data_IF_978190063646
#
_entry.id   IF_978190063646
#
_cell.length_a   1.000
_cell.length_b   1.000
_cell.length_c   1.000
_cell.angle_alpha   90.00
_cell.angle_beta   90.00
_cell.angle_gamma   90.00
#
_symmetry.space_group_name_H-M   'P 1'
#
loop_
_entity.id
_entity.type
_entity.pdbx_description
1 polymer ?
#
# COMPACT_ATOMS: atom_id res chain seq x y z
N UNK A 1 10.91 17.09 -1.13
CA UNK A 1 10.79 17.94 -2.10
C UNK A 1 9.69 17.05 -2.84
N UNK A 2 7.94 17.54 -3.09
CA UNK A 2 7.06 16.53 -3.93
C UNK A 2 7.49 16.25 -4.74
N UNK A 3 6.72 15.03 -5.42
CA UNK A 3 6.82 14.59 -6.35
C UNK A 3 6.02 14.21 -7.05
N UNK A 4 5.08 14.31 -8.84
CA UNK A 4 3.80 13.54 -8.75
C UNK A 4 4.35 12.12 -9.05
N UNK A 5 3.38 11.21 -8.65
CA UNK A 5 3.56 9.92 -8.53
C UNK A 5 2.95 9.26 -9.92
N UNK A 6 1.33 9.66 -9.37
CA UNK A 6 0.15 9.22 -10.52
C UNK A 6 -0.83 10.56 -10.57
N UNK A 7 -0.79 10.64 -12.28
CA UNK A 7 -2.26 11.07 -12.43
C UNK A 7 -3.12 10.68 -13.10
N UNK A 8 -4.22 10.79 -12.53
CA UNK A 8 -5.80 10.00 -13.15
C UNK A 8 -5.95 10.98 -14.27
N UNK A 9 -6.17 10.05 -15.30
CA UNK A 9 -6.95 10.83 -17.10
C UNK A 9 -8.55 10.55 -16.98
N UNK A 10 -8.41 9.50 -15.77
CA UNK A 10 -10.60 9.58 -15.65
C UNK A 10 -10.91 10.66 -14.86
N UNK A 11 -11.93 11.49 -15.02
CA UNK A 11 -12.33 12.92 -13.96
C UNK A 11 -13.28 11.78 -13.12
N UNK A 12 -13.20 12.54 -11.95
CA UNK A 12 -13.78 12.15 -10.38
C UNK A 12 -14.97 13.01 -10.81
N UNK A 13 -15.90 12.06 -10.51
CA UNK A 13 -17.09 12.96 -9.99
C UNK A 13 -17.86 13.54 -8.66
N UNK A 14 -17.75 14.86 -8.53
CA UNK A 14 -17.95 15.01 -7.46
C UNK A 14 -18.75 15.95 -7.39
N UNK A 15 -19.62 16.27 -6.06
CA UNK A 15 -20.46 17.38 -5.55
C UNK A 15 -20.33 18.71 -6.38
N UNK A 16 -18.95 18.93 -7.05
CA UNK A 16 -18.34 20.58 -7.37
C UNK A 16 -18.62 20.67 -8.63
N UNK A 17 -18.89 18.94 -9.22
CA UNK A 17 -18.47 18.83 -10.79
C UNK A 17 -17.22 18.16 -10.75
N UNK A 18 -16.27 17.44 -12.39
CA UNK A 18 -15.68 16.69 -12.35
C UNK A 18 -14.43 17.79 -11.87
N UNK A 19 -13.40 16.56 -11.51
CA UNK A 19 -11.98 17.22 -11.16
C UNK A 19 -11.25 16.17 -11.73
N UNK A 20 -9.99 16.48 -11.71
CA UNK A 20 -8.67 16.27 -12.20
C UNK A 20 -8.26 15.81 -11.06
N UNK A 21 -7.43 14.38 -10.95
CA UNK A 21 -6.48 14.03 -9.60
C UNK A 21 -5.09 13.63 -9.89
N UNK A 22 -4.06 14.12 -9.00
CA UNK A 22 -3.01 13.02 -8.96
C UNK A 22 -2.57 12.89 -7.50
N UNK A 23 -1.88 11.72 -7.34
CA UNK A 23 -1.55 11.52 -6.14
C UNK A 23 0.31 12.16 -6.08
N UNK A 24 0.86 12.50 -5.16
CA UNK A 24 2.16 13.24 -4.70
C UNK A 24 2.56 12.58 -3.65
N UNK A 25 3.75 12.02 -3.48
CA UNK A 25 4.78 11.90 -2.12
C UNK A 25 5.91 12.91 -2.33
N UNK A 26 6.41 12.68 -0.90
CA UNK A 26 7.35 13.42 -0.66
C UNK A 26 8.19 13.08 0.69
N UNK A 27 9.41 12.74 0.65
CA UNK A 27 10.11 12.85 2.32
C UNK A 27 9.79 13.58 3.55
N UNK A 28 9.03 12.90 4.25
CA UNK A 28 8.62 13.66 5.74
C UNK A 28 10.29 13.78 6.59
N UNK A 29 9.35 14.69 7.74
CA UNK A 29 10.84 15.03 8.66
C UNK A 29 11.56 13.86 9.01
N UNK A 30 10.61 12.30 9.13
CA UNK A 30 11.20 11.25 9.71
C UNK A 30 11.86 10.48 9.03
N UNK A 31 11.97 11.02 7.35
CA UNK A 31 12.73 10.21 6.54
C UNK A 31 11.87 9.30 5.97
N UNK A 32 10.60 9.08 6.19
CA UNK A 32 9.49 8.47 5.61
C UNK A 32 8.86 8.83 4.22
N UNK A 33 8.44 7.85 3.44
CA UNK A 33 7.79 9.01 2.04
C UNK A 33 6.10 9.38 2.91
N UNK A 34 5.05 10.39 2.90
CA UNK A 34 4.21 11.00 2.86
C UNK A 34 3.28 10.78 1.23
N UNK A 35 2.09 10.58 0.97
CA UNK A 35 1.07 10.53 -0.22
C UNK A 35 0.60 11.35 0.67
N UNK A 36 0.19 12.19 -0.56
CA UNK A 36 -1.42 12.60 -0.58
C UNK A 36 -1.54 13.22 -2.17
N UNK A 37 -2.91 12.86 -2.26
CA UNK A 37 -3.63 13.74 -3.11
C UNK A 37 -4.37 15.05 -3.33
N UNK A 38 -3.95 15.75 -4.41
CA UNK A 38 -4.28 17.10 -4.93
C UNK A 38 -5.54 16.85 -6.65
N UNK A 39 -6.53 17.89 -5.95
CA UNK A 39 -7.35 17.81 -6.78
C UNK A 39 -7.32 19.04 -7.59
N UNK A 40 -8.47 19.25 -8.72
CA UNK A 40 -8.36 20.39 -9.67
C UNK A 40 -9.79 20.51 -10.21
N UNK A 41 -10.27 21.60 -10.59
CA UNK A 41 -11.39 21.21 -11.48
C UNK A 41 -10.93 21.09 -12.77
N UNK A 42 -12.21 19.82 -13.69
CA UNK A 42 -11.92 19.56 -14.99
C UNK A 42 -11.72 20.74 -15.76
N UNK A 43 -10.78 21.22 -16.46
CA UNK A 43 -10.77 22.24 -17.61
C UNK A 43 -10.31 23.64 -17.28
N UNK A 44 -9.79 23.47 -15.73
CA UNK A 44 -9.84 24.72 -15.25
C UNK A 44 -7.52 24.77 -15.29
N UNK A 45 -7.35 25.37 -16.14
CA UNK A 45 -5.84 25.27 -16.29
C UNK A 45 -5.25 26.10 -15.37
N UNK A 46 -5.71 27.07 -14.71
CA UNK A 46 -4.84 28.31 -13.67
C UNK A 46 -5.42 28.31 -12.38
N UNK A 47 -6.25 27.69 -11.65
CA UNK A 47 -6.56 27.18 -10.89
C UNK A 47 -5.67 26.70 -9.86
N UNK A 48 -5.76 26.82 -8.02
CA UNK A 48 -4.87 26.02 -7.44
C UNK A 48 -5.66 24.56 -6.90
N UNK A 49 -4.59 24.09 -6.84
CA UNK A 49 -4.45 22.35 -6.58
C UNK A 49 -4.78 22.33 -4.89
N UNK A 50 -6.37 21.79 -4.66
CA UNK A 50 -7.15 21.52 -3.45
C UNK A 50 -5.84 20.25 -2.74
N UNK A 51 -5.07 20.16 -2.21
CA UNK A 51 -4.26 19.40 -1.40
C UNK A 51 -5.06 18.92 -0.21
N UNK A 52 -4.68 17.57 -0.18
CA UNK A 52 -5.66 16.37 1.11
C UNK A 52 -4.65 16.33 2.04
N UNK A 53 -4.81 16.05 3.14
CA UNK A 53 -3.84 15.58 3.96
C UNK A 53 -2.94 14.76 3.63
N UNK A 54 -2.16 13.90 4.49
CA UNK A 54 -1.36 12.92 4.60
C UNK A 54 -2.49 11.41 4.42
N UNK A 55 -2.22 10.59 3.66
CA UNK A 55 -2.94 10.01 2.92
C UNK A 55 -2.50 8.66 3.45
N UNK A 56 -1.14 8.46 2.75
CA UNK A 56 -0.22 7.21 3.80
C UNK A 56 0.81 7.76 3.72
N UNK A 57 1.79 7.08 4.84
CA UNK A 57 3.35 6.86 5.03
C UNK A 57 3.67 5.70 4.70
N UNK A 58 4.69 5.80 3.84
CA UNK A 58 5.68 4.33 2.68
C UNK A 58 7.12 4.12 3.21
N UNK A 59 7.86 3.43 3.66
CA UNK A 59 9.14 3.16 3.89
C UNK A 59 9.82 3.99 2.25
N UNK A 60 9.63 3.69 1.48
CA UNK A 60 10.18 3.86 0.29
C UNK A 60 9.08 4.37 -1.23
N UNK A 61 9.46 4.90 -1.68
CA UNK A 61 9.01 5.30 -3.03
C UNK A 61 8.63 4.31 -3.92
N UNK A 62 8.71 3.35 -3.94
CA UNK A 62 8.02 1.96 -4.90
C UNK A 62 6.92 1.75 -3.76
N UNK A 63 6.99 1.34 -2.90
CA UNK A 63 5.52 1.61 -1.69
C UNK A 63 4.72 2.97 -2.37
N UNK A 64 4.74 3.76 -1.94
CA UNK A 64 3.90 4.88 -2.39
C UNK A 64 3.71 4.88 -4.04
N UNK A 65 4.43 4.53 -5.15
CA UNK A 65 3.80 4.72 -6.25
C UNK A 65 2.42 3.05 -6.71
N UNK A 66 3.10 2.01 -5.80
CA UNK A 66 2.05 1.13 -5.73
C UNK A 66 0.64 1.21 -4.82
N UNK A 67 0.86 1.79 -3.70
CA UNK A 67 -0.46 2.41 -3.21
C UNK A 67 -1.01 3.69 -3.83
N UNK A 68 -0.26 4.24 -4.76
CA UNK A 68 -0.62 5.59 -5.59
C UNK A 68 -1.43 5.20 -6.95
N UNK A 69 -0.62 3.93 -7.68
CA UNK A 69 -1.55 3.18 -8.80
C UNK A 69 -2.94 2.26 -7.99
N UNK A 70 -3.26 1.89 -6.79
CA UNK A 70 -4.31 1.19 -6.73
C UNK A 70 -5.37 1.68 -6.15
N UNK A 71 -5.38 3.01 -6.21
CA UNK A 71 -6.55 4.22 -5.50
C UNK A 71 -7.70 4.28 -6.89
N UNK A 72 -9.09 3.86 -6.37
CA UNK A 72 -10.14 3.71 -7.14
C UNK A 72 -10.70 5.11 -6.69
N UNK A 73 -11.62 5.28 -7.87
CA UNK A 73 -12.28 6.73 -8.25
C UNK A 73 -13.20 6.74 -7.06
N UNK A 74 -13.94 6.37 -6.63
CA UNK A 74 -14.85 5.80 -5.00
C UNK A 74 -13.44 6.41 -4.18
N UNK A 75 -12.45 6.34 -3.72
CA UNK A 75 -11.82 6.30 -3.12
C UNK A 75 -11.16 8.25 -3.42
N UNK A 76 -11.20 8.15 -4.67
CA UNK A 76 -11.04 9.45 -4.70
C UNK A 76 -11.38 10.69 -4.42
N UNK A 77 -13.22 10.35 -4.42
CA UNK A 77 -14.40 11.44 -4.18
C UNK A 77 -14.25 11.33 -2.77
N UNK A 78 -14.54 10.50 -1.85
CA UNK A 78 -13.80 10.13 -0.54
C UNK A 78 -12.99 11.15 0.05
N UNK A 79 -11.52 11.08 -0.41
CA UNK A 79 -10.35 12.19 -0.23
C UNK A 79 -11.20 13.38 -0.58
N UNK A 80 -11.50 14.04 -1.78
CA UNK A 80 -12.16 15.25 -1.86
C UNK A 80 -12.75 15.64 -1.43
N UNK A 81 -13.52 15.11 -0.79
CA UNK A 81 -14.90 15.37 0.22
C UNK A 81 -14.18 15.60 1.77
N UNK A 82 -12.98 14.42 2.09
CA UNK A 82 -12.22 14.99 3.27
C UNK A 82 -11.50 16.18 3.26
N UNK A 83 -10.68 16.55 1.88
CA UNK A 83 -10.12 17.62 1.51
C UNK A 83 -10.94 19.05 1.67
N UNK A 84 -11.89 19.26 1.43
CA UNK A 84 -12.51 19.86 1.33
C UNK A 84 -13.35 20.18 2.68
N UNK A 85 -13.35 19.33 3.55
CA UNK A 85 -13.66 19.35 4.96
C UNK A 85 -12.65 20.00 6.18
N UNK A 86 -11.59 19.47 5.46
CA UNK A 86 -10.28 20.00 6.09
C UNK A 86 -9.88 21.28 5.79
N UNK A 87 -10.44 21.97 4.98
CA UNK A 87 -9.76 23.44 4.61
C UNK A 87 -10.53 24.14 5.59
N UNK A 88 -11.65 23.81 5.90
CA UNK A 88 -12.60 24.65 7.22
C UNK A 88 -11.66 24.24 8.35
N UNK A 89 -11.67 25.47 9.37
CA UNK A 89 -10.71 24.57 10.50
C UNK A 89 -11.16 23.55 11.68
N UNK A 90 -10.07 22.63 11.99
CA UNK A 90 -10.75 21.46 12.40
C UNK A 90 -11.62 21.40 13.40
N UNK A 91 -12.86 20.48 12.84
CA UNK A 91 -13.62 19.89 13.39
C UNK A 91 -12.88 17.95 13.83
N UNK A 92 -12.51 18.05 14.99
CA UNK A 92 -11.75 16.36 14.82
C UNK A 92 -12.40 15.06 14.54
N UNK A 93 -11.87 14.81 12.90
CA UNK A 93 -13.10 13.99 12.85
C UNK A 93 -12.33 12.71 12.89
N UNK A 94 -12.78 11.93 14.04
CA UNK A 94 -12.39 10.33 14.56
C UNK A 94 -12.77 9.59 13.42
N UNK A 95 -12.36 8.35 13.52
CA UNK A 95 -12.10 7.61 12.10
C UNK A 95 -13.42 7.03 12.04
N UNK A 96 -13.79 7.67 10.76
CA UNK A 96 -15.33 5.91 10.71
C UNK A 96 -14.96 5.21 9.61
N UNK A 97 -14.46 3.74 10.32
CA UNK A 97 -15.41 2.98 10.06
C UNK A 97 -15.44 2.62 8.77
N UNK A 98 -14.26 1.53 8.13
CA UNK A 98 -14.91 0.57 7.07
C UNK A 98 -16.43 -0.34 7.04
N UNK A 99 -16.67 0.24 5.81
CA UNK A 99 -18.20 -0.52 5.69
C UNK A 99 -18.80 -1.77 6.55
N UNK A 100 -19.69 -2.30 7.40
CA UNK A 100 -19.91 -3.30 7.67
C UNK A 100 -20.31 -4.32 7.16
N UNK A 101 -19.74 -5.57 7.03
CA UNK A 101 -20.27 -6.51 6.87
C UNK A 101 -20.18 -7.68 8.11
N UNK A 102 -21.82 -7.50 8.80
CA UNK A 102 -22.41 -8.17 9.77
C UNK A 102 -21.92 -9.68 10.44
N UNK A 103 -21.81 -9.50 11.89
CA UNK A 103 -22.34 -10.19 12.39
C UNK A 103 -21.57 -10.82 14.05
N UNK A 104 -22.52 -10.67 15.16
CA UNK A 104 -22.47 -10.96 16.52
C UNK A 104 -21.01 -10.43 17.47
N UNK A 105 -21.54 -9.90 18.26
CA UNK A 105 -20.84 -9.48 19.88
C UNK A 105 -20.45 -11.12 20.73
N UNK A 106 -19.09 -10.94 20.70
CA UNK A 106 -19.04 -10.80 22.69
C UNK A 106 -17.49 -11.15 22.43
N UNK A 107 -16.76 -9.48 23.78
CA UNK A 107 -15.66 -9.73 24.13
C UNK A 107 -14.50 -10.46 24.24
N UNK A 108 -13.78 -9.60 24.18
CA UNK A 108 -12.35 -9.01 25.45
C UNK A 108 -11.39 -8.03 24.72
N UNK A 109 -11.43 -7.50 25.11
CA UNK A 109 -10.68 -6.02 25.19
C UNK A 109 -9.28 -6.24 25.72
N UNK A 110 -8.37 -6.45 24.53
CA UNK A 110 -7.01 -6.55 25.05
C UNK A 110 -5.99 -5.46 24.02
N UNK A 111 -5.43 -4.91 24.95
CA UNK A 111 -4.38 -3.73 25.23
C UNK A 111 -3.79 -3.62 23.31
N UNK A 112 -3.59 -2.64 22.92
CA UNK A 112 -2.72 -2.35 21.66
C UNK A 112 -1.44 -3.14 21.80
N UNK A 113 -1.24 -3.97 20.92
CA UNK A 113 0.04 -4.79 20.53
C UNK A 113 0.82 -3.66 19.83
N UNK A 114 2.05 -3.42 20.27
CA UNK A 114 2.85 -2.72 19.44
C UNK A 114 3.32 -3.59 18.28
N UNK A 115 3.47 -3.34 16.97
CA UNK A 115 4.36 -3.66 15.84
C UNK A 115 3.80 -4.92 15.04
N UNK A 116 2.79 -4.51 14.32
CA UNK A 116 3.12 -5.56 12.75
C UNK A 116 3.42 -4.97 11.90
N UNK A 117 4.77 -5.20 10.99
CA UNK A 117 4.93 -5.00 9.92
C UNK A 117 3.77 -5.96 8.58
N UNK A 118 3.41 -4.88 7.46
CA UNK A 118 2.47 -5.98 6.87
C UNK A 118 3.11 -7.70 6.54
N UNK A 119 2.05 -8.03 7.02
CA UNK A 119 2.19 -9.55 7.31
C UNK A 119 1.97 -10.03 5.94
N UNK A 120 3.42 -10.80 5.36
CA UNK A 120 3.21 -11.74 4.48
C UNK A 120 2.09 -12.13 3.89
N UNK A 121 1.01 -12.01 2.77
CA UNK A 121 0.06 -12.63 2.37
C UNK A 121 0.09 -13.74 1.91
N UNK A 122 1.35 -14.54 1.28
CA UNK A 122 2.03 -15.70 1.35
C UNK A 122 2.38 -16.54 1.98
N UNK A 123 2.01 -17.93 2.81
CA UNK A 123 2.92 -18.52 3.53
C UNK A 123 3.24 -19.40 3.07
N UNK A 124 4.86 -19.48 2.39
CA UNK A 124 5.67 -20.07 1.76
C UNK A 124 6.24 -21.25 1.78
N UNK A 125 5.43 -22.22 3.18
CA UNK A 125 5.77 -23.94 3.71
C UNK A 125 4.71 -24.15 2.82
N UNK A 126 3.70 -23.56 3.34
CA UNK A 126 2.04 -24.07 2.80
C UNK A 126 1.80 -24.56 1.63
N UNK A 127 2.31 -22.94 0.90
CA UNK A 127 2.26 -23.09 -0.85
C UNK A 127 3.37 -24.33 -1.40
N UNK A 128 4.31 -24.53 -0.76
CA UNK A 128 5.17 -25.86 -1.15
C UNK A 128 4.73 -27.00 -0.97
N UNK A 129 3.77 -27.17 -0.06
CA UNK A 129 2.88 -28.62 0.23
C UNK A 129 1.82 -28.70 -0.67
N UNK A 130 1.52 -27.62 -1.74
CA UNK A 130 0.74 -27.87 -2.93
C UNK A 130 1.59 -27.64 -4.36
N UNK A 131 2.99 -27.76 -4.16
CA UNK A 131 3.85 -28.30 -5.50
C UNK A 131 4.90 -26.79 -5.43
N UNK A 132 5.82 -27.06 -6.22
CA UNK A 132 7.40 -26.66 -6.10
C UNK A 132 7.17 -25.67 -7.22
N UNK A 133 6.03 -25.86 -8.65
CA UNK A 133 5.84 -24.92 -9.72
C UNK A 133 5.13 -23.75 -8.99
N UNK A 134 3.70 -24.75 -8.21
CA UNK A 134 2.78 -23.45 -7.31
C UNK A 134 3.62 -22.32 -6.59
N UNK A 135 4.51 -22.78 -6.05
CA UNK A 135 5.16 -21.95 -4.99
C UNK A 135 6.06 -20.98 -6.20
N UNK A 136 6.94 -21.22 -6.95
CA UNK A 136 7.56 -20.10 -7.78
C UNK A 136 6.71 -19.47 -8.94
N UNK A 137 5.24 -19.90 -9.35
CA UNK A 137 4.96 -19.12 -9.88
C UNK A 137 3.88 -17.96 -9.26
N UNK A 138 3.48 -18.34 -7.96
CA UNK A 138 2.86 -17.26 -6.95
C UNK A 138 4.20 -16.67 -6.40
N UNK A 139 5.34 -17.06 -6.03
CA UNK A 139 6.73 -16.13 -5.68
C UNK A 139 6.66 -15.32 -7.28
N UNK A 140 6.82 -15.54 -8.74
CA UNK A 140 6.62 -14.78 -9.46
C UNK A 140 5.70 -13.78 -9.65
N UNK A 141 4.48 -13.89 -9.25
CA UNK A 141 3.42 -12.94 -9.14
C UNK A 141 3.86 -11.69 -8.28
N UNK A 142 4.67 -11.85 -7.26
CA UNK A 142 5.21 -11.08 -6.06
C UNK A 142 6.02 -9.97 -6.37
N UNK A 143 5.65 -8.68 -5.65
CA UNK A 143 6.74 -7.56 -6.04
C UNK A 143 7.81 -7.87 -5.77
N UNK A 144 9.23 -6.96 -5.85
CA UNK A 144 10.65 -7.48 -5.16
C UNK A 144 10.51 -7.09 -3.51
N UNK A 145 9.70 -6.12 -3.39
CA UNK A 145 9.75 -5.75 -1.62
C UNK A 145 8.71 -6.76 -1.18
N UNK A 146 7.41 -6.84 -1.86
CA UNK A 146 6.77 -8.86 -0.82
C UNK A 146 7.90 -9.48 -1.19
N UNK A 147 8.85 -10.18 -1.91
CA UNK A 147 9.92 -10.96 -1.78
C UNK A 147 10.45 -11.00 -0.51
N UNK A 148 11.09 -9.89 -0.56
CA UNK A 148 12.04 -9.55 0.43
C UNK A 148 11.24 -9.82 1.92
N UNK A 149 10.04 -9.33 2.11
CA UNK A 149 9.39 -9.40 3.16
C UNK A 149 8.49 -10.64 3.92
N UNK A 150 8.59 -11.28 2.51
CA UNK A 150 8.68 -12.53 2.63
C UNK A 150 9.33 -13.52 3.28
N UNK A 151 10.92 -12.98 3.10
CA UNK A 151 12.11 -13.60 2.99
C UNK A 151 12.29 -13.52 4.62
N UNK A 152 12.70 -12.04 4.94
CA UNK A 152 12.33 -12.01 6.29
C UNK A 152 11.49 -12.54 6.86
N UNK A 153 10.43 -12.72 7.00
CA UNK A 153 9.13 -13.14 8.01
C UNK A 153 9.66 -14.55 8.13
N UNK A 154 10.10 -14.67 7.19
CA UNK A 154 10.84 -16.71 7.27
C UNK A 154 12.14 -17.15 7.86
N UNK A 155 13.03 -15.87 8.24
CA UNK A 155 14.67 -15.57 7.95
C UNK A 155 14.93 -16.73 7.25
N UNK A 156 14.94 -15.76 5.87
CA UNK A 156 15.56 -16.34 4.84
C UNK A 156 15.97 -15.02 3.97
N UNK A 157 16.55 -13.94 5.02
CA UNK A 157 16.89 -12.61 4.20
C UNK A 157 18.37 -12.75 3.46
N UNK A 158 19.13 -13.41 4.20
CA UNK A 158 20.69 -13.34 3.84
C UNK A 158 21.00 -13.95 2.79
N UNK A 159 19.85 -14.72 2.69
CA UNK A 159 19.89 -16.18 1.13
C UNK A 159 19.35 -14.95 -0.16
N UNK A 160 18.32 -14.53 0.29
CA UNK A 160 17.62 -13.90 -1.03
C UNK A 160 18.58 -12.54 -0.73
N UNK A 161 19.02 -11.52 -0.35
CA UNK A 161 20.33 -10.42 -0.98
C UNK A 161 21.68 -11.37 -1.78
N UNK A 162 22.11 -12.77 -0.84
CA UNK A 162 23.03 -13.33 -1.65
C UNK A 162 22.72 -13.21 -3.44
N UNK A 163 21.53 -13.41 -3.74
CA UNK A 163 20.92 -13.41 -5.23
C UNK A 163 21.23 -12.11 -6.27
N UNK A 164 22.08 -12.22 -7.03
CA UNK A 164 21.95 -11.28 -7.99
C UNK A 164 21.02 -10.80 -8.61
N UNK A 165 19.83 -11.60 -9.17
CA UNK A 165 18.50 -11.12 -9.65
C UNK A 165 17.31 -11.67 -9.40
N UNK A 166 16.34 -11.00 -9.84
CA UNK A 166 14.88 -11.62 -9.15
C UNK A 166 14.58 -13.01 -9.33
N UNK A 167 15.07 -13.91 -10.26
CA UNK A 167 15.02 -15.03 -10.95
C UNK A 167 15.40 -15.98 -9.98
N UNK A 168 16.94 -15.47 -9.75
CA UNK A 168 17.96 -16.38 -8.81
C UNK A 168 17.05 -15.91 -7.41
N UNK A 169 16.92 -14.80 -6.96
CA UNK A 169 15.75 -14.53 -5.31
C UNK A 169 15.01 -15.96 -5.62
N UNK A 170 13.87 -15.82 -6.20
CA UNK A 170 12.99 -16.68 -6.24
C UNK A 170 13.35 -18.22 -5.97
N UNK A 171 14.63 -18.68 -6.67
CA UNK A 171 15.35 -19.57 -7.01
C UNK A 171 15.59 -20.00 -5.60
N UNK A 172 16.99 -18.99 -5.17
CA UNK A 172 17.05 -19.34 -3.55
C UNK A 172 15.97 -19.63 -2.57
N UNK A 173 14.96 -18.43 -2.80
CA UNK A 173 13.27 -19.02 -1.83
C UNK A 173 13.04 -20.27 -1.76
N UNK A 174 12.93 -20.69 -3.31
CA UNK A 174 12.20 -21.72 -2.90
C UNK A 174 12.85 -23.54 -2.54
N UNK A 175 14.54 -22.96 -2.97
CA UNK A 175 15.47 -24.15 -2.44
C UNK A 175 15.56 -23.99 -0.68
N UNK A 176 15.42 -22.64 0.18
CA UNK A 176 15.08 -22.92 1.09
C UNK A 176 14.21 -23.18 2.32
N UNK A 177 13.12 -23.54 1.38
CA UNK A 177 11.94 -23.87 1.70
C UNK A 177 12.06 -25.08 1.41
N UNK A 178 12.03 -25.87 0.49
CA UNK A 178 12.43 -26.88 0.56
C UNK A 178 13.64 -28.08 1.63
N UNK A 179 14.99 -27.36 1.36
CA UNK A 179 15.35 -27.58 2.48
C UNK A 179 15.18 -27.86 3.74
N UNK A 180 14.30 -26.50 4.11
CA UNK A 180 13.71 -27.04 5.59
C UNK A 180 12.28 -27.59 5.70
N UNK A 181 11.72 -27.96 4.46
CA UNK A 181 10.25 -29.08 4.24
C UNK A 181 10.75 -30.55 4.51
N UNK A 182 12.24 -30.73 4.10
CA UNK A 182 12.58 -32.36 4.11
C UNK A 182 13.27 -32.78 5.62
N UNK A 183 13.48 -32.19 6.27
CA UNK A 183 13.72 -32.04 7.76
C UNK A 183 12.89 -32.52 8.63
#
# INVERSE_FOLDING_TARGET
MAEVLVVFDEAIPTGKGPQAARVCGGIADDGLWEGWIEFKPLGDAGGDWLRSGRETEQPNLDDLRYWASGLSVAYLEGAFDRALSNAMPPVTHTEILAATQEFSAQHRRSAPVTQGGPRPILEPFSVYAQGEEVLRQQLGALSDDQLHNIAKANGMDEIYHSAASRPGRIDAMVIAVKARTST
#
